data_IF_904033080505
#
_entry.id   IF_904033080505
#
_cell.length_a   1.000
_cell.length_b   1.000
_cell.length_c   1.000
_cell.angle_alpha   90.00
_cell.angle_beta   90.00
_cell.angle_gamma   90.00
#
_symmetry.space_group_name_H-M   'P 1'
#
loop_
_entity.id
_entity.type
_entity.pdbx_description
1 polymer ?
#
# COMPACT_ATOMS: atom_id res chain seq x y z
N UNK A 1 -34.59 -40.71 15.29
CA UNK A 1 -33.05 -41.01 15.63
C UNK A 1 -31.81 -40.85 14.32
N UNK A 2 -31.75 -42.16 13.43
CA UNK A 2 -31.39 -42.61 12.45
C UNK A 2 -31.26 -41.30 11.64
N UNK A 3 -32.33 -40.25 10.93
CA UNK A 3 -32.42 -39.26 10.41
C UNK A 3 -31.80 -38.36 10.65
N UNK A 4 -31.77 -37.62 12.21
CA UNK A 4 -31.12 -36.18 12.58
C UNK A 4 -29.83 -37.20 12.59
N UNK A 5 -28.60 -37.81 12.66
CA UNK A 5 -27.45 -37.99 12.23
C UNK A 5 -26.55 -38.26 10.92
N UNK A 6 -28.09 -38.21 10.26
CA UNK A 6 -27.57 -37.91 8.66
C UNK A 6 -27.32 -36.29 8.42
N UNK A 7 -28.14 -35.77 9.00
CA UNK A 7 -28.32 -34.32 8.58
C UNK A 7 -27.35 -33.49 9.29
N UNK A 8 -27.23 -33.91 10.85
CA UNK A 8 -25.78 -33.59 11.64
C UNK A 8 -24.41 -33.88 10.78
N UNK A 9 -24.13 -34.81 10.00
CA UNK A 9 -23.06 -34.80 8.94
C UNK A 9 -22.70 -34.31 8.05
N UNK A 10 -24.32 -34.44 7.54
CA UNK A 10 -24.20 -33.38 6.06
C UNK A 10 -23.20 -31.78 6.18
N UNK A 11 -24.29 -31.32 7.48
CA UNK A 11 -24.04 -30.04 7.72
C UNK A 11 -22.52 -29.39 8.70
N UNK A 12 -21.61 -31.01 8.93
CA UNK A 12 -19.91 -30.50 9.30
C UNK A 12 -19.17 -31.26 8.17
N UNK A 13 -19.64 -31.73 6.93
CA UNK A 13 -19.02 -31.62 5.70
C UNK A 13 -18.59 -30.54 5.16
N UNK A 14 -19.79 -29.39 4.84
CA UNK A 14 -19.90 -28.04 3.77
C UNK A 14 -18.77 -27.69 4.68
N UNK A 15 -18.76 -27.29 5.86
CA UNK A 15 -18.05 -26.28 7.03
C UNK A 15 -16.21 -26.42 6.75
N UNK A 16 -15.93 -27.57 6.03
CA UNK A 16 -14.35 -28.02 6.18
C UNK A 16 -13.53 -27.60 4.70
N UNK A 17 -14.64 -27.23 3.86
CA UNK A 17 -14.33 -26.48 2.44
C UNK A 17 -14.46 -25.41 2.04
N UNK A 18 -14.37 -24.45 3.41
CA UNK A 18 -14.76 -22.88 3.10
C UNK A 18 -12.90 -22.56 3.07
N UNK A 19 -11.96 -22.84 3.27
CA UNK A 19 -10.58 -22.54 3.50
C UNK A 19 -9.70 -22.29 2.44
N UNK A 20 -10.71 -23.57 1.33
CA UNK A 20 -9.51 -23.58 -0.23
C UNK A 20 -10.05 -22.40 -1.07
N UNK A 21 -11.15 -22.04 -0.66
CA UNK A 21 -11.73 -20.61 -1.53
C UNK A 21 -11.31 -19.03 -1.09
N UNK A 22 -10.24 -18.88 -0.44
CA UNK A 22 -10.04 -17.68 0.53
C UNK A 22 -8.19 -17.69 0.18
N UNK A 23 -7.90 -18.41 -0.46
CA UNK A 23 -6.32 -18.45 -1.40
C UNK A 23 -6.70 -17.06 -2.34
N UNK A 24 -6.74 -16.09 -1.77
CA UNK A 24 -6.44 -14.82 -3.40
C UNK A 24 -4.68 -15.35 -3.60
N UNK A 25 -5.66 -15.17 -4.86
CA UNK A 25 -4.19 -15.96 -5.83
C UNK A 25 -3.23 -14.75 -5.91
N UNK A 26 -2.50 -14.74 -4.65
CA UNK A 26 -1.09 -13.84 -4.05
C UNK A 26 -0.30 -12.85 -6.20
N UNK A 27 -0.48 -14.28 -7.04
CA UNK A 27 -0.03 -14.18 -8.20
C UNK A 27 -0.62 -13.48 -9.40
N UNK A 28 -2.33 -13.32 -9.46
CA UNK A 28 -3.28 -12.66 -9.97
C UNK A 28 -3.25 -11.55 -9.82
N UNK A 29 -2.88 -10.59 -8.42
CA UNK A 29 -2.59 -9.25 -8.18
C UNK A 29 -1.21 -8.58 -8.13
N UNK A 30 -0.59 -9.41 -8.33
CA UNK A 30 1.33 -8.80 -8.42
C UNK A 30 1.26 -7.88 -9.68
N UNK A 31 2.32 -7.14 -9.26
CA UNK A 31 3.20 -6.42 -10.49
C UNK A 31 4.83 -6.78 -10.27
N UNK A 32 5.16 -7.26 -11.94
CA UNK A 32 6.41 -7.83 -11.85
C UNK A 32 7.15 -6.80 -12.59
N UNK A 33 8.23 -5.83 -12.02
CA UNK A 33 9.17 -5.01 -12.46
C UNK A 33 10.69 -5.49 -12.45
N UNK A 34 11.26 -5.25 -13.77
CA UNK A 34 12.45 -5.94 -13.79
C UNK A 34 13.33 -4.58 -13.60
N UNK A 35 14.25 -5.11 -12.73
CA UNK A 35 15.92 -3.99 -12.32
C UNK A 35 17.03 -4.49 -12.75
N UNK A 36 18.07 -3.37 -13.53
CA UNK A 36 18.99 -4.19 -14.32
C UNK A 36 20.12 -4.38 -12.88
N UNK A 37 19.41 -4.07 -11.69
CA UNK A 37 20.73 -4.56 -10.65
C UNK A 37 19.69 -4.89 -9.25
N UNK A 38 20.21 -5.25 -8.58
CA UNK A 38 20.12 -4.99 -6.89
C UNK A 38 19.96 -4.15 -6.18
N UNK A 39 19.31 -3.48 -5.36
CA UNK A 39 19.74 -2.06 -4.43
C UNK A 39 20.40 -2.65 -3.52
N UNK A 40 21.90 -1.26 -3.30
CA UNK A 40 22.64 -1.51 -2.21
C UNK A 40 23.00 -1.35 -0.76
N UNK A 41 21.22 -0.85 -1.13
CA UNK A 41 20.40 -0.26 0.27
C UNK A 41 18.99 -0.15 0.59
N UNK A 42 18.49 -0.01 1.34
CA UNK A 42 16.87 0.75 1.09
C UNK A 42 16.57 1.87 2.06
N UNK A 43 17.45 2.70 1.98
CA UNK A 43 17.36 3.37 2.93
C UNK A 43 16.60 5.45 2.23
N UNK A 44 15.20 5.81 2.47
CA UNK A 44 14.33 6.94 2.27
C UNK A 44 15.27 8.15 1.82
N UNK A 45 16.36 8.25 2.64
CA UNK A 45 17.29 9.47 2.70
C UNK A 45 18.26 9.47 1.21
N UNK A 46 18.11 8.11 0.41
CA UNK A 46 19.14 8.08 -0.51
C UNK A 46 18.41 7.57 -1.85
N UNK A 47 16.91 8.02 -1.60
CA UNK A 47 15.91 7.91 -2.99
C UNK A 47 15.93 8.78 -4.20
N UNK A 48 17.06 9.88 -4.07
CA UNK A 48 17.56 10.30 -5.80
C UNK A 48 18.32 9.03 -6.36
N UNK A 49 19.56 8.74 -6.10
CA UNK A 49 19.10 7.11 -6.55
C UNK A 49 18.60 6.07 -7.31
N UNK A 50 18.08 6.08 -8.40
CA UNK A 50 17.23 5.50 -9.22
C UNK A 50 17.16 4.46 -8.81
N UNK A 51 18.25 3.37 -8.94
CA UNK A 51 18.05 2.32 -8.14
C UNK A 51 17.43 1.65 -6.77
N UNK A 52 17.37 2.92 -5.97
CA UNK A 52 17.03 2.80 -4.34
C UNK A 52 15.49 3.63 -4.54
N UNK A 53 15.78 4.63 -5.26
CA UNK A 53 14.20 5.65 -5.05
C UNK A 53 13.07 4.82 -5.78
N UNK A 54 13.07 4.28 -7.16
CA UNK A 54 12.31 3.27 -7.67
C UNK A 54 11.16 2.90 -6.85
N UNK A 55 11.92 1.60 -5.72
CA UNK A 55 11.52 1.33 -5.05
C UNK A 55 11.08 1.73 -3.82
N UNK A 56 11.64 2.25 -2.67
CA UNK A 56 11.41 3.14 -1.75
C UNK A 56 10.28 4.48 -1.50
N UNK A 57 10.83 5.44 -2.78
CA UNK A 57 9.41 6.32 -3.06
C UNK A 57 8.23 5.75 -2.99
N UNK A 58 7.33 6.66 -2.17
CA UNK A 58 6.24 6.46 -2.31
C UNK A 58 5.54 5.01 -2.53
N UNK A 59 6.05 3.98 -2.72
CA UNK A 59 6.14 2.41 -2.37
C UNK A 59 6.16 2.06 -0.79
N UNK A 60 7.07 2.85 -0.37
CA UNK A 60 7.48 1.91 1.29
C UNK A 60 7.03 3.20 2.07
N UNK A 61 8.20 4.35 1.50
CA UNK A 61 8.00 5.48 2.24
C UNK A 61 7.26 6.58 1.95
N UNK A 62 6.10 7.40 2.08
CA UNK A 62 5.44 8.30 1.72
C UNK A 62 5.70 9.67 2.24
N UNK A 63 5.43 10.48 1.61
CA UNK A 63 5.82 12.35 1.30
C UNK A 63 4.93 12.68 2.18
N UNK A 64 5.08 14.02 2.42
CA UNK A 64 3.85 14.85 2.50
C UNK A 64 3.02 15.62 1.63
N UNK A 65 3.82 15.78 0.37
CA UNK A 65 3.47 16.31 -0.43
C UNK A 65 4.15 15.91 -1.86
N UNK A 66 3.72 15.89 -3.11
CA UNK A 66 4.66 15.37 -3.94
C UNK A 66 4.44 16.48 -5.55
N UNK A 67 5.44 16.35 -6.36
CA UNK A 67 4.93 16.92 -7.28
C UNK A 67 3.67 16.48 -8.60
N UNK A 68 2.92 17.44 -9.28
CA UNK A 68 2.01 16.89 -9.39
C UNK A 68 1.81 18.07 -10.78
N UNK A 69 2.57 17.53 -12.08
CA UNK A 69 2.56 18.78 -13.21
C UNK A 69 1.09 18.81 -13.88
N UNK A 70 -0.52 18.31 -13.47
CA UNK A 70 -1.61 18.51 -13.42
C UNK A 70 -2.17 19.00 -12.85
N UNK A 71 -1.63 19.18 -11.29
CA UNK A 71 -2.73 20.40 -10.63
C UNK A 71 -2.80 21.71 -11.12
N UNK A 72 -3.35 22.43 -10.89
CA UNK A 72 -3.34 23.71 -11.05
C UNK A 72 -2.28 24.81 -10.13
N UNK A 73 -1.82 23.95 -9.06
CA UNK A 73 -0.55 24.48 -8.25
C UNK A 73 0.36 23.94 -8.30
N UNK A 74 0.56 22.95 -9.46
CA UNK A 74 1.83 21.98 -9.34
C UNK A 74 1.96 21.24 -8.49
N UNK A 75 1.71 20.72 -6.86
CA UNK A 75 1.53 19.99 -6.20
C UNK A 75 0.68 19.81 -5.15
N UNK A 76 0.50 18.40 -5.30
CA UNK A 76 -0.49 17.54 -4.50
C UNK A 76 -0.30 17.52 -3.35
N UNK A 77 -1.50 16.64 -2.47
CA UNK A 77 -0.71 16.54 -1.24
C UNK A 77 -0.81 14.88 -1.25
N UNK A 78 -0.49 14.26 -0.52
CA UNK A 78 -0.19 12.78 -0.34
C UNK A 78 -0.49 12.58 1.83
N UNK A 79 0.43 12.47 2.30
CA UNK A 79 -0.04 12.29 3.82
C UNK A 79 -0.33 14.04 4.27
N UNK A 80 -0.30 15.09 3.84
CA UNK A 80 -0.44 16.39 4.06
C UNK A 80 -1.54 16.38 3.89
N UNK A 81 -2.89 16.55 4.05
CA UNK A 81 -4.26 16.94 4.26
C UNK A 81 -4.48 18.31 3.84
N UNK A 82 -3.70 19.55 4.12
CA UNK A 82 -3.51 20.67 3.74
C UNK A 82 -2.14 21.05 4.50
N UNK A 83 -1.50 22.81 3.92
CA UNK A 83 -0.89 23.06 4.50
C UNK A 83 -1.00 24.85 4.26
N UNK A 84 -0.10 25.29 5.02
CA UNK A 84 0.02 26.98 5.26
C UNK A 84 1.42 27.48 5.62
N UNK A 85 1.57 28.66 4.89
CA UNK A 85 2.77 29.21 5.71
C UNK A 85 2.18 30.45 6.61
N UNK A 86 2.78 30.15 7.93
CA UNK A 86 2.53 31.42 8.88
C UNK A 86 2.78 32.50 9.08
N UNK A 87 4.34 32.36 8.59
CA UNK A 87 5.16 33.12 8.54
C UNK A 87 6.10 33.01 7.55
N UNK A 88 7.08 34.06 7.23
CA UNK A 88 8.14 33.74 6.44
C UNK A 88 9.12 32.68 6.33
N UNK A 89 9.32 31.98 7.24
CA UNK A 89 9.96 30.77 7.86
C UNK A 89 9.22 29.77 8.23
N UNK A 90 8.35 29.78 8.76
CA UNK A 90 7.63 28.84 9.27
C UNK A 90 6.33 28.11 8.37
N UNK A 91 6.37 27.09 7.92
CA UNK A 91 5.30 26.16 7.31
C UNK A 91 4.16 25.07 8.82
N UNK A 92 3.46 24.63 8.29
CA UNK A 92 2.09 23.74 8.98
C UNK A 92 1.76 22.97 8.15
N UNK A 93 1.87 21.53 8.10
CA UNK A 93 1.38 20.89 7.70
C UNK A 93 -0.06 20.00 8.36
N UNK A 94 -1.58 20.07 8.04
CA UNK A 94 -2.15 19.02 8.21
C UNK A 94 -2.21 17.90 8.19
N UNK A 95 -1.70 16.62 8.53
CA UNK A 95 -1.61 15.27 8.07
C UNK A 95 -2.98 14.61 8.45
N UNK A 96 -2.91 13.80 7.60
CA UNK A 96 -4.10 12.62 7.77
C UNK A 96 -3.61 11.62 8.95
N UNK A 97 -4.63 11.75 10.16
CA UNK A 97 -4.54 10.52 10.77
C UNK A 97 -4.42 8.75 10.69
N UNK A 98 -3.23 8.43 10.75
CA UNK A 98 -3.47 6.71 10.36
C UNK A 98 -4.39 5.91 10.87
#
# INVERSE_FOLDING_TARGET
>A
MRQSIFLTGVLLATTVMTPALAQTDAAADAVTIVLGEEPDLMEPCMATRSNIGRIVMQNVSETLTELDTEAAEGVSGRLATGWEMVDDTTWRFACAKA
#
